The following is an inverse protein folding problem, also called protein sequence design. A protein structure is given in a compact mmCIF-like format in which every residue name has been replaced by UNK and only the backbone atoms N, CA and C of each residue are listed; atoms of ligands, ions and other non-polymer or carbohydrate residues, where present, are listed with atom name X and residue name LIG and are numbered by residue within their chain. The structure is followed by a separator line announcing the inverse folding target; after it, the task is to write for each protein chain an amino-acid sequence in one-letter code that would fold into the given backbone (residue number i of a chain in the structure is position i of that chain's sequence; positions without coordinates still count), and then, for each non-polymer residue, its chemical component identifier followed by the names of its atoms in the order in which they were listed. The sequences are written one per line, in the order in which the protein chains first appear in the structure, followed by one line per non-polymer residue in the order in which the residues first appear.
data_IF_944781999793
#
_entry.id   IF_944781999793
#
_cell.length_a   1.000
_cell.length_b   1.000
_cell.length_c   1.000
_cell.angle_alpha   90.00
_cell.angle_beta   90.00
_cell.angle_gamma   90.00
#
_symmetry.space_group_name_H-M   'P 1'
#
loop_
_entity.id
_entity.type
_entity.pdbx_description
1 polymer ?
2 non-polymer ?
3 water ?
#
# COMPACT_ATOMS: atom_id res chain seq x y z
N UNK A 10 -2.44 0.87 -28.79
CA UNK A 10 -2.61 0.29 -30.18
C UNK A 10 -3.87 0.95 -30.80
N UNK A 11 -4.33 0.37 -31.92
CA UNK A 11 -5.52 0.84 -32.62
C UNK A 11 -6.78 0.19 -32.00
N UNK A 12 -6.63 -0.36 -30.81
CA UNK A 12 -7.73 -1.02 -30.11
C UNK A 12 -8.10 -0.28 -28.83
N UNK A 13 -7.34 0.77 -28.52
CA UNK A 13 -7.57 1.55 -27.31
C UNK A 13 -7.53 3.05 -27.60
N UNK A 14 -8.46 3.78 -26.98
CA UNK A 14 -8.57 5.22 -27.17
C UNK A 14 -8.48 5.97 -25.84
N UNK A 15 -7.44 6.79 -25.69
CA UNK A 15 -7.25 7.54 -24.44
C UNK A 15 -8.21 8.69 -24.27
N UNK A 16 -8.97 8.65 -23.19
CA UNK A 16 -9.96 9.67 -22.90
C UNK A 16 -9.47 10.63 -21.83
N UNK A 17 -8.57 10.17 -20.96
CA UNK A 17 -8.09 11.07 -19.93
C UNK A 17 -6.79 10.58 -19.34
N UNK A 18 -6.22 11.39 -18.45
CA UNK A 18 -4.96 11.04 -17.81
C UNK A 18 -5.22 10.84 -16.32
N UNK A 19 -5.17 9.59 -15.91
CA UNK A 19 -5.41 9.18 -14.53
C UNK A 19 -4.32 9.68 -13.61
N UNK A 20 -3.09 9.27 -13.89
CA UNK A 20 -1.99 9.69 -13.07
C UNK A 20 -0.71 9.64 -13.86
N UNK A 21 0.34 10.25 -13.30
CA UNK A 21 1.66 10.29 -13.91
C UNK A 21 2.65 10.32 -12.77
N UNK A 22 3.89 9.90 -13.04
CA UNK A 22 4.90 9.90 -12.00
C UNK A 22 6.08 8.99 -12.28
N UNK A 23 6.66 8.43 -11.21
CA UNK A 23 7.80 7.54 -11.31
C UNK A 23 7.54 6.33 -12.20
N UNK A 25 7.04 6.56 -18.06
CA UNK A 25 5.75 6.88 -18.62
C UNK A 25 4.65 7.18 -17.61
N UNK A 26 3.42 7.35 -18.11
CA UNK A 26 2.25 7.65 -17.30
C UNK A 26 1.07 6.68 -17.53
N UNK A 27 -0.06 6.97 -16.86
CA UNK A 27 -1.27 6.15 -16.93
C UNK A 27 -2.52 6.88 -17.40
N UNK A 28 -3.30 6.24 -18.26
CA UNK A 28 -4.51 6.83 -18.80
C UNK A 28 -5.77 5.99 -18.61
N UNK A 29 -6.91 6.64 -18.80
CA UNK A 29 -8.23 6.03 -18.74
C UNK A 29 -8.55 5.90 -20.21
N UNK A 30 -8.85 4.69 -20.66
CA UNK A 30 -9.12 4.52 -22.06
C UNK A 30 -10.32 3.66 -22.36
N UNK A 31 -10.73 3.70 -23.61
CA UNK A 31 -11.85 2.89 -24.07
C UNK A 31 -11.30 1.62 -24.68
N UNK A 32 -11.86 0.48 -24.27
CA UNK A 32 -11.47 -0.81 -24.83
C UNK A 32 -12.43 -0.95 -26.02
N UNK A 33 -12.04 -0.38 -27.16
CA UNK A 33 -12.86 -0.41 -28.36
C UNK A 33 -13.27 -1.82 -28.78
N UNK A 34 -12.34 -2.76 -28.69
CA UNK A 34 -12.61 -4.15 -29.08
C UNK A 34 -13.49 -4.89 -28.11
N UNK A 35 -13.57 -4.39 -26.88
CA UNK A 35 -14.41 -5.04 -25.88
C UNK A 35 -15.51 -4.17 -25.30
N UNK A 36 -16.51 -3.86 -26.11
CA UNK A 36 -17.63 -3.07 -25.63
C UNK A 36 -17.39 -1.66 -25.15
N UNK A 37 -16.23 -1.07 -25.47
CA UNK A 37 -15.96 0.28 -25.03
C UNK A 37 -15.90 0.44 -23.53
N UNK A 38 -15.42 -0.60 -22.85
CA UNK A 38 -15.30 -0.54 -21.40
C UNK A 38 -14.06 0.27 -21.11
N UNK A 39 -14.04 0.85 -19.92
CA UNK A 39 -12.90 1.64 -19.50
C UNK A 39 -11.78 0.69 -19.07
N UNK A 40 -10.56 1.10 -19.36
CA UNK A 40 -9.39 0.33 -18.99
C UNK A 40 -8.32 1.31 -18.57
N UNK A 41 -7.24 0.82 -17.99
CA UNK A 41 -6.15 1.68 -17.59
C UNK A 41 -4.93 1.32 -18.39
N UNK A 42 -4.51 2.24 -19.26
CA UNK A 42 -3.34 2.04 -20.09
C UNK A 42 -2.12 2.68 -19.47
N UNK A 43 -1.05 1.90 -19.34
CA UNK A 43 0.19 2.40 -18.78
C UNK A 43 1.21 2.21 -19.87
N UNK A 44 1.85 3.33 -20.26
CA UNK A 44 2.86 3.33 -21.30
C UNK A 44 4.22 3.50 -20.66
N UNK A 45 4.86 2.40 -20.29
CA UNK A 45 6.18 2.45 -19.67
C UNK A 45 7.19 2.87 -20.73
N UNK A 46 8.46 2.99 -20.29
CA UNK A 46 9.63 3.36 -21.15
C UNK A 46 10.92 2.84 -20.50
N UNK A 55 15.94 -3.94 -21.62
CA UNK A 55 16.57 -4.59 -20.46
C UNK A 55 15.95 -5.95 -20.20
N UNK A 56 16.61 -6.77 -19.37
CA UNK A 56 16.09 -8.09 -19.03
C UNK A 56 15.21 -7.98 -17.79
N UNK A 57 15.60 -7.11 -16.87
CA UNK A 57 14.87 -6.89 -15.62
C UNK A 57 13.44 -6.47 -15.88
N UNK A 58 13.24 -5.63 -16.89
CA UNK A 58 11.90 -5.19 -17.25
C UNK A 58 11.16 -6.39 -17.84
N UNK A 59 11.85 -7.12 -18.71
CA UNK A 59 11.27 -8.30 -19.32
C UNK A 59 10.79 -9.22 -18.21
N UNK A 60 11.61 -9.32 -17.16
CA UNK A 60 11.31 -10.18 -16.03
C UNK A 60 10.20 -9.69 -15.13
N UNK A 61 10.12 -8.38 -14.95
CA UNK A 61 9.06 -7.83 -14.12
C UNK A 61 7.73 -8.04 -14.80
N UNK A 62 7.74 -7.90 -16.12
CA UNK A 62 6.55 -8.10 -16.94
C UNK A 62 6.15 -9.56 -16.90
N UNK A 63 7.14 -10.42 -16.85
CA UNK A 63 6.94 -11.86 -16.79
C UNK A 63 6.23 -12.16 -15.48
N UNK A 64 6.71 -11.53 -14.41
CA UNK A 64 6.13 -11.71 -13.09
C UNK A 64 4.67 -11.28 -13.08
N UNK A 65 4.41 -10.11 -13.65
CA UNK A 65 3.04 -9.60 -13.74
C UNK A 65 2.13 -10.54 -14.54
N UNK A 66 2.60 -11.00 -15.69
CA UNK A 66 1.83 -11.91 -16.51
C UNK A 66 1.55 -13.14 -15.67
N UNK A 67 2.59 -13.59 -14.97
CA UNK A 67 2.49 -14.76 -14.12
C UNK A 67 1.50 -14.62 -12.97
N UNK A 68 1.57 -13.52 -12.23
CA UNK A 68 0.64 -13.31 -11.12
C UNK A 68 -0.78 -13.17 -11.65
N UNK A 69 -0.90 -12.60 -12.84
CA UNK A 69 -2.19 -12.39 -13.46
C UNK A 69 -2.94 -13.70 -13.61
N UNK A 70 -2.22 -14.75 -14.01
CA UNK A 70 -2.82 -16.06 -14.22
C UNK A 70 -3.61 -16.58 -13.03
N UNK A 71 -3.29 -16.09 -11.83
CA UNK A 71 -3.99 -16.52 -10.62
C UNK A 71 -5.26 -15.70 -10.42
N UNK A 72 -5.36 -14.58 -11.14
CA UNK A 72 -6.48 -13.66 -11.04
C UNK A 72 -7.00 -13.49 -9.61
N UNK A 73 -6.10 -13.08 -8.71
CA UNK A 73 -6.46 -12.87 -7.33
C UNK A 73 -7.48 -11.73 -7.31
N UNK A 74 -8.64 -11.98 -6.66
CA UNK A 74 -9.71 -10.98 -6.58
C UNK A 74 -9.28 -9.60 -6.11
N UNK A 75 -8.20 -9.58 -5.31
CA UNK A 75 -7.76 -8.33 -4.76
C UNK A 75 -6.59 -7.60 -5.42
N UNK A 76 -6.35 -7.88 -6.70
CA UNK A 76 -5.30 -7.16 -7.42
C UNK A 76 -5.94 -6.79 -8.76
N UNK A 77 -5.50 -5.71 -9.39
CA UNK A 77 -6.12 -5.34 -10.66
C UNK A 77 -5.83 -6.33 -11.78
N UNK A 78 -6.88 -6.71 -12.51
CA UNK A 78 -6.72 -7.64 -13.62
C UNK A 78 -5.81 -7.01 -14.68
N UNK A 79 -4.94 -7.80 -15.28
CA UNK A 79 -4.07 -7.32 -16.34
C UNK A 79 -4.68 -7.86 -17.63
N UNK A 80 -5.34 -7.00 -18.40
CA UNK A 80 -6.00 -7.46 -19.62
C UNK A 80 -5.09 -7.66 -20.82
N UNK A 81 -3.98 -6.96 -20.86
CA UNK A 81 -3.11 -7.11 -22.00
C UNK A 81 -1.80 -6.34 -21.94
N UNK A 82 -0.84 -6.82 -22.72
CA UNK A 82 0.47 -6.20 -22.80
C UNK A 82 0.74 -6.00 -24.29
N UNK A 83 1.00 -4.77 -24.67
CA UNK A 83 1.25 -4.45 -26.07
C UNK A 83 2.72 -4.21 -26.36
N UNK A 84 3.24 -5.00 -27.30
CA UNK A 84 4.63 -4.93 -27.69
C UNK A 84 4.90 -3.65 -28.45
N UNK A 93 6.77 2.70 -25.55
CA UNK A 93 7.74 1.61 -25.50
C UNK A 93 7.01 0.31 -25.14
N UNK A 94 6.40 0.29 -23.96
CA UNK A 94 5.66 -0.86 -23.47
C UNK A 94 4.26 -0.44 -23.00
N UNK A 95 3.23 -1.13 -23.47
CA UNK A 95 1.89 -0.78 -23.05
C UNK A 95 1.17 -1.86 -22.28
N UNK A 96 0.83 -1.58 -21.03
CA UNK A 96 0.13 -2.54 -20.20
C UNK A 96 -1.32 -2.10 -20.04
N UNK A 97 -2.24 -3.02 -20.26
CA UNK A 97 -3.65 -2.70 -20.13
C UNK A 97 -4.22 -3.43 -18.94
N UNK A 98 -4.76 -2.64 -18.00
CA UNK A 98 -5.35 -3.17 -16.78
C UNK A 98 -6.81 -2.79 -16.67
N UNK A 99 -7.55 -3.51 -15.86
CA UNK A 99 -8.96 -3.18 -15.69
C UNK A 99 -8.99 -1.84 -15.00
N UNK A 100 -10.03 -1.05 -15.27
CA UNK A 100 -10.19 0.28 -14.67
C UNK A 100 -11.10 0.23 -13.44
N UNK A 101 -10.75 0.99 -12.41
CA UNK A 101 -11.57 1.08 -11.20
C UNK A 101 -11.90 2.56 -11.07
N UNK A 102 -13.17 2.89 -10.86
CA UNK A 102 -13.57 4.28 -10.76
C UNK A 102 -12.82 5.15 -9.75
N UNK A 103 -12.50 4.62 -8.58
CA UNK A 103 -11.83 5.45 -7.60
C UNK A 103 -10.80 4.72 -6.72
N UNK A 104 -9.99 5.49 -6.01
CA UNK A 104 -8.97 4.96 -5.09
C UNK A 104 -9.40 5.15 -3.64
N UNK A 105 -8.62 4.61 -2.71
CA UNK A 105 -8.95 4.72 -1.29
C UNK A 105 -9.03 6.15 -0.78
N UNK A 106 -8.26 7.05 -1.36
CA UNK A 106 -8.27 8.44 -0.90
C UNK A 106 -9.60 9.08 -1.22
N UNK A 107 -9.96 9.03 -2.50
CA UNK A 107 -11.21 9.59 -2.93
C UNK A 107 -12.33 9.01 -2.07
N UNK A 108 -12.27 7.70 -1.83
CA UNK A 108 -13.27 7.03 -1.01
C UNK A 108 -13.36 7.63 0.39
N UNK A 109 -12.21 7.90 1.00
CA UNK A 109 -12.17 8.49 2.33
C UNK A 109 -12.60 9.96 2.30
N UNK A 110 -12.25 10.65 1.21
CA UNK A 110 -12.61 12.05 1.08
C UNK A 110 -14.13 12.18 1.06
N UNK A 111 -14.75 11.42 0.17
CA UNK A 111 -16.20 11.43 -0.02
C UNK A 111 -17.03 10.68 1.00
N UNK A 112 -16.40 9.97 1.92
CA UNK A 112 -17.15 9.23 2.93
C UNK A 112 -17.84 10.21 3.88
N UNK A 113 -19.14 10.02 4.09
CA UNK A 113 -19.95 10.88 4.97
C UNK A 113 -19.55 10.73 6.42
N UNK A 114 -19.79 11.79 7.20
CA UNK A 114 -19.48 11.76 8.62
C UNK A 114 -20.34 10.64 9.21
N UNK A 115 -19.92 10.10 10.36
CA UNK A 115 -18.72 10.50 11.09
C UNK A 115 -17.50 9.71 10.59
N UNK A 116 -17.61 9.14 9.40
CA UNK A 116 -16.50 8.39 8.86
C UNK A 116 -16.83 7.08 8.16
N UNK A 117 -15.95 6.10 8.33
CA UNK A 117 -16.13 4.79 7.71
C UNK A 117 -16.66 3.79 8.71
N UNK A 118 -17.70 3.06 8.32
CA UNK A 118 -18.34 2.05 9.15
C UNK A 118 -17.32 1.07 9.73
N UNK A 119 -17.24 1.02 11.05
CA UNK A 119 -16.32 0.12 11.69
C UNK A 119 -16.15 -1.20 10.91
N UNK A 120 -17.26 -1.71 10.40
CA UNK A 120 -17.20 -2.97 9.68
C UNK A 120 -16.71 -2.87 8.25
N UNK A 121 -16.81 -1.67 7.68
CA UNK A 121 -16.33 -1.47 6.31
C UNK A 121 -14.81 -1.45 6.39
N UNK A 122 -14.32 -0.94 7.50
CA UNK A 122 -12.90 -0.85 7.76
C UNK A 122 -12.36 -2.27 7.84
N UNK A 123 -12.93 -3.05 8.75
CA UNK A 123 -12.54 -4.43 8.97
C UNK A 123 -12.52 -5.21 7.65
N UNK A 124 -13.53 -4.98 6.81
CA UNK A 124 -13.62 -5.69 5.54
C UNK A 124 -12.55 -5.30 4.55
N UNK A 125 -12.38 -4.00 4.35
CA UNK A 125 -11.39 -3.50 3.40
C UNK A 125 -10.00 -3.90 3.81
N UNK A 126 -9.74 -3.84 5.11
CA UNK A 126 -8.44 -4.22 5.64
C UNK A 126 -8.11 -5.66 5.31
N UNK A 127 -9.09 -6.53 5.47
CA UNK A 127 -8.91 -7.94 5.20
C UNK A 127 -8.59 -8.13 3.72
N UNK A 128 -9.40 -7.51 2.87
CA UNK A 128 -9.21 -7.60 1.44
C UNK A 128 -7.84 -7.06 1.08
N UNK A 129 -7.43 -6.06 1.82
CA UNK A 129 -6.13 -5.43 1.64
C UNK A 129 -5.02 -6.42 1.99
N UNK A 130 -5.19 -7.11 3.11
CA UNK A 130 -4.20 -8.09 3.55
C UNK A 130 -4.16 -9.33 2.67
N UNK A 131 -5.28 -9.71 2.07
CA UNK A 131 -5.28 -10.88 1.21
C UNK A 131 -4.49 -10.61 -0.06
N UNK A 132 -4.71 -9.45 -0.68
CA UNK A 132 -3.97 -9.13 -1.88
C UNK A 132 -2.48 -9.02 -1.57
N UNK A 133 -2.19 -8.51 -0.37
CA UNK A 133 -0.82 -8.33 0.06
C UNK A 133 -0.16 -9.68 0.31
N UNK A 134 -0.85 -10.56 1.02
CA UNK A 134 -0.32 -11.89 1.29
C UNK A 134 -0.14 -12.65 -0.02
N UNK A 135 -1.03 -12.40 -0.96
CA UNK A 135 -0.95 -13.04 -2.26
C UNK A 135 0.37 -12.66 -2.93
N UNK A 136 0.71 -11.37 -2.90
CA UNK A 136 1.95 -10.92 -3.50
C UNK A 136 3.15 -11.44 -2.74
N UNK A 137 3.08 -11.36 -1.41
CA UNK A 137 4.17 -11.81 -0.58
C UNK A 137 4.41 -13.29 -0.76
N UNK A 138 3.34 -14.07 -0.84
CA UNK A 138 3.47 -15.51 -1.03
C UNK A 138 4.25 -15.78 -2.32
N UNK A 139 4.10 -14.88 -3.28
CA UNK A 139 4.79 -15.01 -4.55
C UNK A 139 6.03 -14.13 -4.58
N UNK A 140 6.49 -13.74 -3.39
CA UNK A 140 7.71 -12.95 -3.23
C UNK A 140 7.80 -11.63 -3.98
N UNK A 141 6.73 -10.87 -3.98
CA UNK A 141 6.74 -9.57 -4.61
C UNK A 141 6.55 -8.58 -3.48
N UNK A 142 7.34 -7.52 -3.49
CA UNK A 142 7.22 -6.50 -2.46
C UNK A 142 6.73 -5.22 -3.13
N UNK A 143 5.50 -4.80 -2.82
CA UNK A 143 4.93 -3.59 -3.41
C UNK A 143 5.89 -2.40 -3.32
N UNK A 144 6.33 -2.10 -2.09
CA UNK A 144 7.26 -1.03 -1.79
C UNK A 144 6.75 0.40 -1.74
N UNK A 145 5.61 0.68 -2.35
CA UNK A 145 5.06 2.02 -2.29
C UNK A 145 3.54 1.94 -2.09
N UNK A 146 3.13 1.14 -1.12
CA UNK A 146 1.72 0.97 -0.84
C UNK A 146 1.18 2.25 -0.22
N UNK A 147 0.02 2.70 -0.69
CA UNK A 147 -0.56 3.94 -0.18
C UNK A 147 -1.94 4.06 -0.77
N UNK A 148 -2.84 4.78 -0.09
CA UNK A 148 -4.22 5.00 -0.52
C UNK A 148 -4.39 5.32 -1.98
N UNK A 149 -3.40 5.98 -2.57
CA UNK A 149 -3.47 6.36 -3.97
C UNK A 149 -3.35 5.20 -4.93
N UNK A 150 -2.84 4.06 -4.48
CA UNK A 150 -2.76 2.93 -5.39
C UNK A 150 -3.50 1.70 -4.88
N UNK A 151 -4.44 1.97 -3.99
CA UNK A 151 -5.31 0.95 -3.43
C UNK A 151 -6.67 1.37 -4.02
N UNK A 152 -7.15 0.64 -5.01
CA UNK A 152 -8.41 0.99 -5.66
C UNK A 152 -9.66 0.33 -5.07
N UNK A 153 -10.68 1.15 -4.84
CA UNK A 153 -11.95 0.66 -4.31
C UNK A 153 -12.91 0.56 -5.50
N UNK A 154 -13.42 -0.63 -5.74
CA UNK A 154 -14.34 -0.89 -6.85
C UNK A 154 -15.78 -0.50 -6.53
N UNK A 155 -16.60 -0.33 -7.56
CA UNK A 155 -18.02 0.05 -7.39
C UNK A 155 -18.79 -0.79 -6.38
N UNK A 156 -18.33 -2.02 -6.16
CA UNK A 156 -18.98 -2.92 -5.21
C UNK A 156 -18.28 -2.98 -3.85
N UNK A 157 -17.43 -1.99 -3.58
CA UNK A 157 -16.70 -1.93 -2.31
C UNK A 157 -15.52 -2.88 -2.15
N UNK A 158 -15.03 -3.41 -3.27
CA UNK A 158 -13.92 -4.35 -3.28
C UNK A 158 -12.56 -3.66 -3.39
N UNK A 159 -11.57 -4.17 -2.63
CA UNK A 159 -10.23 -3.60 -2.65
C UNK A 159 -9.39 -4.26 -3.71
N UNK A 160 -8.67 -3.45 -4.48
CA UNK A 160 -7.79 -4.00 -5.51
C UNK A 160 -6.48 -3.22 -5.56
N UNK A 161 -5.39 -3.93 -5.36
CA UNK A 161 -4.07 -3.31 -5.38
C UNK A 161 -3.62 -3.10 -6.80
N UNK A 162 -2.93 -1.99 -7.03
CA UNK A 162 -2.40 -1.66 -8.36
C UNK A 162 -1.05 -0.97 -8.20
N UNK A 163 -0.37 -0.76 -9.31
CA UNK A 163 0.90 -0.04 -9.32
C UNK A 163 2.05 -0.68 -8.54
N UNK A 164 2.35 -1.93 -8.87
CA UNK A 164 3.42 -2.67 -8.23
C UNK A 164 4.04 -3.57 -9.32
N UNK A 165 5.14 -4.22 -8.98
CA UNK A 165 5.78 -5.13 -9.92
C UNK A 165 6.59 -4.46 -11.03
N UNK A 166 6.68 -3.14 -11.00
CA UNK A 166 7.45 -2.42 -12.00
C UNK A 166 8.37 -1.42 -11.32
N UNK A 167 9.67 -1.69 -11.35
CA UNK A 167 10.65 -0.80 -10.73
C UNK A 167 10.36 0.64 -11.11
N UNK A 181 7.88 11.12 -3.44
CA UNK A 181 6.79 12.07 -3.32
C UNK A 181 6.13 12.02 -1.93
N UNK A 182 5.73 10.84 -1.48
CA UNK A 182 5.11 10.68 -0.16
C UNK A 182 5.71 9.58 0.71
N UNK A 183 6.39 10.03 1.76
CA UNK A 183 7.04 9.18 2.72
C UNK A 183 6.12 8.85 3.88
N UNK A 184 4.92 9.42 3.90
CA UNK A 184 3.99 9.17 4.99
C UNK A 184 3.68 7.71 5.29
N UNK A 185 3.95 6.84 4.31
CA UNK A 185 3.70 5.41 4.44
C UNK A 185 4.99 4.59 4.49
N UNK A 186 6.13 5.23 4.22
CA UNK A 186 7.39 4.50 4.26
C UNK A 186 7.70 3.88 5.62
N UNK A 187 8.30 2.69 5.60
CA UNK A 187 8.68 2.00 6.82
C UNK A 187 10.03 2.49 7.34
N UNK A 188 10.26 2.39 8.65
CA UNK A 188 11.50 2.80 9.33
C UNK A 188 12.80 2.35 8.66
N UNK A 189 12.87 1.08 8.31
CA UNK A 189 14.04 0.53 7.64
C UNK A 189 14.27 1.19 6.29
N UNK A 190 13.22 1.43 5.53
CA UNK A 190 13.34 2.07 4.22
C UNK A 190 13.93 3.45 4.42
N UNK A 191 13.39 4.17 5.40
CA UNK A 191 13.87 5.50 5.72
C UNK A 191 15.34 5.43 6.15
N UNK A 192 15.66 4.47 7.01
CA UNK A 192 17.03 4.31 7.47
C UNK A 192 17.90 3.74 6.37
N UNK A 193 17.26 3.18 5.35
CA UNK A 193 17.98 2.58 4.22
C UNK A 193 18.81 1.37 4.64
N UNK A 194 18.17 0.34 5.15
CA UNK A 194 18.89 -0.86 5.56
C UNK A 194 18.30 -2.16 5.01
N UNK A 195 16.97 -2.27 4.99
CA UNK A 195 16.32 -3.49 4.48
C UNK A 195 15.07 -3.16 3.69
N UNK A 196 14.76 -3.97 2.68
CA UNK A 196 13.59 -3.73 1.84
C UNK A 196 12.76 -4.99 1.65
N UNK A 197 12.71 -5.84 2.69
CA UNK A 197 11.93 -7.06 2.59
C UNK A 197 10.44 -6.77 2.53
N UNK A 198 9.62 -7.80 2.68
CA UNK A 198 8.18 -7.64 2.63
C UNK A 198 7.57 -6.95 3.86
N UNK A 199 8.32 -6.83 4.98
CA UNK A 199 7.70 -6.17 6.13
C UNK A 199 7.34 -4.72 5.85
N UNK A 200 8.05 -4.14 4.89
CA UNK A 200 7.85 -2.76 4.47
C UNK A 200 6.39 -2.44 4.17
N UNK A 201 5.71 -3.39 3.54
CA UNK A 201 4.32 -3.22 3.16
C UNK A 201 3.35 -3.37 4.32
N UNK A 202 3.74 -4.09 5.37
CA UNK A 202 2.83 -4.24 6.50
C UNK A 202 2.85 -2.96 7.32
N UNK A 203 4.00 -2.29 7.33
CA UNK A 203 4.14 -1.03 8.01
C UNK A 203 3.16 -0.09 7.33
N UNK A 204 3.21 -0.03 6.00
CA UNK A 204 2.32 0.82 5.22
C UNK A 204 0.88 0.44 5.53
N UNK A 205 0.60 -0.85 5.58
CA UNK A 205 -0.75 -1.26 5.88
C UNK A 205 -1.24 -0.66 7.20
N UNK A 206 -0.44 -0.78 8.26
CA UNK A 206 -0.86 -0.21 9.51
C UNK A 206 -1.10 1.30 9.42
N UNK A 207 -0.24 1.95 8.63
CA UNK A 207 -0.31 3.37 8.40
C UNK A 207 -1.63 3.69 7.72
N UNK A 208 -2.11 2.78 6.88
CA UNK A 208 -3.37 2.96 6.16
C UNK A 208 -4.56 2.55 7.03
N UNK A 209 -4.37 1.51 7.83
CA UNK A 209 -5.37 1.00 8.77
C UNK A 209 -5.80 2.13 9.69
N UNK A 210 -4.83 2.90 10.17
CA UNK A 210 -5.09 4.03 11.05
C UNK A 210 -5.87 5.09 10.30
N UNK A 211 -5.39 5.43 9.12
CA UNK A 211 -6.01 6.43 8.28
C UNK A 211 -7.46 6.12 7.92
N UNK A 212 -7.87 4.85 8.05
CA UNK A 212 -9.25 4.50 7.75
C UNK A 212 -10.14 5.23 8.74
N UNK A 213 -9.69 5.22 10.00
CA UNK A 213 -10.37 5.88 11.12
C UNK A 213 -10.12 7.39 11.11
N UNK A 214 -8.84 7.77 11.06
CA UNK A 214 -8.42 9.16 11.04
C UNK A 214 -8.91 9.90 9.81
N UNK A 215 -8.87 9.22 8.68
CA UNK A 215 -9.28 9.83 7.44
C UNK A 215 -8.30 10.91 7.04
N UNK A 216 -7.19 10.95 7.77
CA UNK A 216 -6.10 11.88 7.48
C UNK A 216 -4.85 11.11 7.84
N UNK A 217 -3.77 11.28 7.06
CA UNK A 217 -2.51 10.59 7.29
C UNK A 217 -2.04 10.62 8.75
N UNK A 218 -1.46 9.52 9.21
CA UNK A 218 -0.97 9.39 10.58
C UNK A 218 0.37 10.09 10.76
N UNK A 219 1.35 9.63 10.00
CA UNK A 219 2.68 10.21 10.03
C UNK A 219 2.87 11.05 8.79
N UNK A 220 2.65 12.36 8.92
CA UNK A 220 2.78 13.26 7.78
C UNK A 220 4.05 14.12 7.88
N UNK A 221 5.20 13.51 7.55
CA UNK A 221 6.47 14.21 7.60
C UNK A 221 6.85 14.86 6.29
N UNK A 222 7.93 15.65 6.31
CA UNK A 222 8.39 16.36 5.10
C UNK A 222 9.78 15.99 4.61
N UNK A 223 10.39 15.00 5.25
CA UNK A 223 11.71 14.53 4.87
C UNK A 223 11.90 13.16 5.53
N UNK A 224 12.82 12.36 5.03
CA UNK A 224 13.03 11.06 5.64
C UNK A 224 13.30 11.22 7.15
N UNK A 225 14.18 12.16 7.50
CA UNK A 225 14.51 12.41 8.91
C UNK A 225 13.30 12.93 9.66
N UNK A 226 12.61 13.92 9.10
CA UNK A 226 11.43 14.44 9.77
C UNK A 226 10.45 13.28 9.92
N UNK A 227 10.25 12.53 8.84
CA UNK A 227 9.33 11.40 8.86
C UNK A 227 9.65 10.40 9.96
N UNK A 228 10.89 9.93 9.99
CA UNK A 228 11.32 8.98 11.00
C UNK A 228 11.07 9.62 12.36
N UNK A 229 11.23 10.94 12.40
CA UNK A 229 11.03 11.66 13.64
C UNK A 229 9.60 11.56 14.17
N UNK A 230 8.64 11.91 13.32
CA UNK A 230 7.24 11.84 13.73
C UNK A 230 6.81 10.43 14.09
N UNK A 231 7.40 9.42 13.47
CA UNK A 231 7.05 8.04 13.76
C UNK A 231 7.44 7.70 15.19
N UNK A 232 8.73 7.82 15.46
CA UNK A 232 9.26 7.52 16.77
C UNK A 232 8.63 8.38 17.85
N UNK A 233 8.04 9.50 17.46
CA UNK A 233 7.37 10.35 18.45
C UNK A 233 6.20 9.55 19.02
N UNK A 234 5.58 8.77 18.16
CA UNK A 234 4.44 7.97 18.54
C UNK A 234 4.72 6.57 19.05
N UNK A 235 5.55 5.81 18.36
CA UNK A 235 5.82 4.44 18.82
C UNK A 235 6.96 4.39 19.82
N UNK A 236 7.64 5.52 19.98
CA UNK A 236 8.75 5.61 20.91
C UNK A 236 9.98 4.88 20.44
N UNK A 237 11.13 5.31 20.95
CA UNK A 237 12.41 4.71 20.60
C UNK A 237 12.44 3.21 20.82
N UNK A 238 12.95 2.46 19.85
CA UNK A 238 13.04 1.00 19.96
C UNK A 238 14.32 0.63 20.70
N UNK A 239 14.39 -0.59 21.22
CA UNK A 239 15.57 -1.02 21.93
C UNK A 239 16.80 -0.74 21.07
N UNK A 240 17.95 -0.56 21.69
CA UNK A 240 19.16 -0.28 20.93
C UNK A 240 19.47 -1.41 19.94
N UNK A 241 19.12 -2.64 20.31
CA UNK A 241 19.37 -3.81 19.47
C UNK A 241 18.35 -3.99 18.35
N UNK A 242 17.34 -3.12 18.34
CA UNK A 242 16.32 -3.14 17.31
C UNK A 242 16.69 -2.14 16.23
N UNK A 243 17.76 -1.39 16.48
CA UNK A 243 18.21 -0.39 15.52
C UNK A 243 19.15 -1.07 14.52
N UNK A 244 18.85 -0.97 13.22
CA UNK A 244 19.70 -1.58 12.19
C UNK A 244 21.15 -1.16 12.29
N UNK A 245 22.05 -2.08 11.99
CA UNK A 245 23.46 -1.75 12.07
C UNK A 245 23.99 -1.23 10.76
N UNK A 246 24.86 -0.24 10.90
CA UNK A 246 25.51 0.40 9.77
C UNK A 246 24.58 1.19 8.86
N UNK A 247 23.92 2.18 9.45
CA UNK A 247 23.03 3.07 8.72
C UNK A 247 23.43 4.49 9.11
N UNK A 248 23.43 5.40 8.15
CA UNK A 248 23.81 6.77 8.40
C UNK A 248 23.21 7.38 9.67
N UNK A 249 21.94 7.10 9.95
CA UNK A 249 21.29 7.65 11.13
C UNK A 249 21.36 6.77 12.35
N UNK A 250 22.03 7.25 13.40
CA UNK A 250 22.19 6.51 14.65
C UNK A 250 20.98 6.72 15.57
N UNK A 251 20.72 5.75 16.43
CA UNK A 251 19.59 5.86 17.36
C UNK A 251 19.72 7.15 18.17
N UNK A 252 20.95 7.51 18.50
CA UNK A 252 21.20 8.72 19.28
C UNK A 252 20.68 9.98 18.58
N UNK A 253 20.52 9.91 17.27
CA UNK A 253 20.05 11.07 16.49
C UNK A 253 18.66 11.55 16.90
N UNK A 254 17.94 10.71 17.64
CA UNK A 254 16.61 11.05 18.13
C UNK A 254 16.63 11.03 19.65
N UNK A 255 15.63 11.63 20.28
CA UNK A 255 15.64 11.73 21.72
C UNK A 255 14.42 11.12 22.40
N UNK A 257 12.18 9.82 23.07
CA UNK A 257 10.77 9.77 22.68
C UNK A 257 10.17 8.52 23.35
N UNK A 258 8.98 8.67 23.93
CA UNK A 258 8.34 7.53 24.60
C UNK A 258 7.06 7.05 23.93
N UNK A 259 6.76 5.77 24.11
CA UNK A 259 5.57 5.15 23.53
C UNK A 259 4.29 5.82 24.02
N UNK A 260 3.65 6.56 23.12
CA UNK A 260 2.41 7.26 23.45
C UNK A 260 1.23 6.33 23.23
N UNK A 261 0.15 6.51 24.00
CA UNK A 261 -1.05 5.67 23.84
C UNK A 261 -1.55 5.80 22.41
N UNK A 262 -1.71 4.67 21.73
CA UNK A 262 -2.14 4.72 20.34
C UNK A 262 -3.54 5.26 20.11
N UNK A 263 -4.49 4.89 20.98
CA UNK A 263 -5.87 5.35 20.83
C UNK A 263 -5.97 6.86 20.86
N UNK A 264 -4.88 7.52 21.22
CA UNK A 264 -4.85 8.97 21.27
C UNK A 264 -4.93 9.51 19.84
N UNK A 265 -4.16 8.92 18.93
CA UNK A 265 -4.13 9.37 17.54
C UNK A 265 -5.16 8.67 16.67
N UNK A 266 -5.62 7.51 17.12
CA UNK A 266 -6.62 6.74 16.39
C UNK A 266 -7.79 6.50 17.35
N UNK A 267 -8.77 7.38 17.27
CA UNK A 267 -9.94 7.39 18.12
C UNK A 267 -10.73 6.11 18.43
N UNK A 268 -11.62 5.77 17.50
CA UNK A 268 -12.57 4.67 17.55
C UNK A 268 -12.09 3.23 17.58
N UNK A 269 -10.86 2.96 17.13
CA UNK A 269 -10.31 1.59 17.09
C UNK A 269 -10.63 0.81 18.40
N UNK A 270 -10.90 -0.50 18.27
CA UNK A 270 -11.17 -1.43 19.36
C UNK A 270 -9.89 -2.00 19.93
N UNK A 271 -10.02 -2.87 20.92
CA UNK A 271 -8.88 -3.46 21.58
C UNK A 271 -8.11 -4.32 20.61
N UNK A 272 -8.86 -5.07 19.81
CA UNK A 272 -8.27 -5.96 18.82
C UNK A 272 -7.62 -5.22 17.67
N UNK A 273 -8.28 -4.20 17.14
CA UNK A 273 -7.70 -3.43 16.06
C UNK A 273 -6.44 -2.74 16.54
N UNK A 274 -6.44 -2.38 17.82
CA UNK A 274 -5.30 -1.70 18.44
C UNK A 274 -4.10 -2.62 18.44
N UNK A 275 -4.31 -3.85 18.91
CA UNK A 275 -3.25 -4.86 18.98
C UNK A 275 -2.65 -5.05 17.59
N UNK A 276 -3.51 -5.43 16.64
CA UNK A 276 -3.11 -5.66 15.27
C UNK A 276 -2.32 -4.50 14.70
N UNK A 277 -2.90 -3.31 14.80
CA UNK A 277 -2.27 -2.11 14.27
C UNK A 277 -0.84 -1.94 14.82
N UNK A 278 -0.66 -2.29 16.08
CA UNK A 278 0.66 -2.18 16.69
C UNK A 278 1.59 -3.23 16.13
N UNK A 279 1.03 -4.43 15.94
CA UNK A 279 1.77 -5.55 15.40
C UNK A 279 2.24 -5.23 13.98
N UNK A 280 1.58 -4.29 13.34
CA UNK A 280 1.94 -3.87 11.99
C UNK A 280 3.01 -2.78 12.07
N UNK A 281 2.87 -1.90 13.06
CA UNK A 281 3.78 -0.78 13.25
C UNK A 281 4.93 -1.02 14.20
N UNK A 282 5.42 -2.26 14.23
CA UNK A 282 6.55 -2.63 15.06
C UNK A 282 7.79 -2.06 14.37
N UNK A 283 8.69 -1.48 15.15
CA UNK A 283 9.89 -0.89 14.56
C UNK A 283 10.79 -1.92 13.91
N UNK A 284 10.94 -3.09 14.54
CA UNK A 284 11.79 -4.14 13.98
C UNK A 284 11.01 -5.00 12.97
N UNK A 285 11.34 -4.92 11.68
CA UNK A 285 10.69 -5.67 10.61
C UNK A 285 10.65 -7.16 10.85
N UNK A 286 11.58 -7.64 11.65
CA UNK A 286 11.62 -9.07 11.95
C UNK A 286 10.56 -9.41 12.98
N UNK A 287 10.06 -8.39 13.68
CA UNK A 287 9.02 -8.60 14.69
C UNK A 287 7.65 -8.18 14.16
N UNK A 288 7.66 -7.47 13.05
CA UNK A 288 6.42 -7.00 12.43
C UNK A 288 5.58 -8.19 11.97
N UNK A 289 4.27 -8.08 12.10
CA UNK A 289 3.40 -9.17 11.69
C UNK A 289 3.44 -9.32 10.17
N UNK A 290 3.12 -10.51 9.69
CA UNK A 290 3.13 -10.77 8.25
C UNK A 290 1.70 -10.73 7.77
N UNK A 291 1.49 -10.50 6.48
CA UNK A 291 0.13 -10.45 5.95
C UNK A 291 -0.57 -11.75 6.29
N UNK A 292 0.18 -12.84 6.19
CA UNK A 292 -0.34 -14.15 6.50
C UNK A 292 -0.73 -14.27 7.97
N UNK A 293 0.12 -13.81 8.88
CA UNK A 293 -0.22 -13.89 10.30
C UNK A 293 -1.41 -13.00 10.55
N UNK A 294 -1.40 -11.86 9.87
CA UNK A 294 -2.45 -10.85 9.98
C UNK A 294 -3.83 -11.40 9.62
N UNK A 295 -3.91 -12.14 8.52
CA UNK A 295 -5.18 -12.70 8.08
C UNK A 295 -5.88 -13.54 9.14
N UNK A 296 -5.15 -13.91 10.20
CA UNK A 296 -5.69 -14.74 11.27
C UNK A 296 -5.97 -14.01 12.58
N UNK A 297 -5.46 -12.79 12.72
CA UNK A 297 -5.65 -12.02 13.93
C UNK A 297 -7.11 -11.99 14.39
N UNK A 298 -7.32 -12.02 15.71
CA UNK A 298 -8.64 -12.00 16.32
C UNK A 298 -9.59 -10.93 15.75
N UNK A 299 -9.01 -9.80 15.39
CA UNK A 299 -9.77 -8.68 14.83
C UNK A 299 -10.67 -9.10 13.66
N UNK A 300 -10.24 -10.12 12.93
CA UNK A 300 -11.00 -10.57 11.78
C UNK A 300 -11.94 -11.73 12.07
N UNK A 301 -12.07 -12.11 13.33
CA UNK A 301 -12.95 -13.20 13.69
C UNK A 301 -14.36 -12.68 13.91
X LIG B 1 -6.64 9.75 -8.79
X LIG B 1 -7.51 9.23 -9.88
X LIG B 1 -2.48 0.48 -13.95
X LIG B 1 -7.39 10.76 -7.85
X LIG B 1 -7.87 11.91 -8.64
X LIG B 1 -8.87 11.41 -9.62
X LIG B 1 -8.56 6.08 -11.66
X LIG B 1 -8.25 10.32 -10.58
X LIG B 1 -8.02 3.90 -11.44
X LIG B 1 -8.45 7.41 -11.29
X LIG B 1 -1.30 2.30 -12.42
X LIG B 1 -7.60 7.89 -10.23
X LIG B 1 -1.48 3.26 -11.51
X LIG B 1 -6.86 6.86 -9.54
X LIG B 1 -7.78 1.78 -12.23
X LIG B 1 -6.97 5.49 -9.92
X LIG B 1 -5.85 3.09 -11.78
X LIG B 1 -7.85 5.14 -10.99
X LIG B 1 -3.52 2.35 -12.11
X LIG B 1 -2.49 1.74 -12.78
X LIG B 1 -2.79 3.32 -11.30
X LIG B 1 -3.27 4.37 -10.30
X LIG B 1 -3.15 3.85 -8.86
X LIG B 1 -2.49 5.67 -10.49
X LIG B 1 -5.00 2.07 -12.19
X LIG B 1 -5.56 0.84 -12.62
X LIG B 1 -6.97 0.77 -12.64
X LIG B 1 -7.19 2.90 -11.85
#
# INVERSE_FOLDING_TARGET
MEKDGLCRADQQYECVAEIGEGAYGKVFKARDLKNGGRFVALKRVRVQTGEEGMPLSTIREVAVLRHLETFEHPNVVRLFDVCTVSRTDRETKLTLVFEHVDQDLTTYLDKVPEPGVPTETIKDMMFQLLRGLDFLHSHRVVHRDLKPQNILVTSSGQIKLADFGLARIYSFQMALTSVVVTLWYRAPEVLLQSSYATPVDLWSVGCIFAEMFRRKPLFRGSSDVDQLGKILDVIGLPGEEDWPRDVALPRQAFHSKSAQPIEKFVTDIDELGKDLLLKCLTFNPAKRISAYSALSHPYFQHHHHHH
3NV C1 N1 CL1 C2 N2 C3 N3 C4 N4 C5 N5 C6 N6 C7 N7 C8 N8 C9 C10 C11 C12 C13 C14 C15 C16 C17 C18 C19
#
